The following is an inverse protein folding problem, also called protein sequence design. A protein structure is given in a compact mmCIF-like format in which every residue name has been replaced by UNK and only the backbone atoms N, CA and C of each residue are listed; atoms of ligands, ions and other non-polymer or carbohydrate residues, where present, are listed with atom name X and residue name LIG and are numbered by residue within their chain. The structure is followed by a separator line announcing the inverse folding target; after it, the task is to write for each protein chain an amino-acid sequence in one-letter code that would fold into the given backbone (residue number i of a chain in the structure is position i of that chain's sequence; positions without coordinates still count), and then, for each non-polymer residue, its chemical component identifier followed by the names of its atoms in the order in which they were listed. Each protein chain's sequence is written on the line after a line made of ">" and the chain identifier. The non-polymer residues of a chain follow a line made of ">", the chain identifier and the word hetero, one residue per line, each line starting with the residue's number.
data_IF_789590193268
#
_entry.id   IF_789590193268
#
_cell.length_a   1.000
_cell.length_b   1.000
_cell.length_c   1.000
_cell.angle_alpha   90.00
_cell.angle_beta   90.00
_cell.angle_gamma   90.00
#
_symmetry.space_group_name_H-M   'P 1'
#
loop_
_entity.id
_entity.type
_entity.pdbx_description
1 polymer ?
#
# COMPACT_ATOMS: atom_id res chain seq x y z
N UNK A 1 -7.77 5.95 4.61
CA UNK A 1 -8.17 6.63 5.47
C UNK A 1 -8.62 7.75 5.59
N UNK A 2 -9.41 8.65 4.85
CA UNK A 2 -9.29 10.14 5.20
C UNK A 2 -9.62 10.11 6.71
N UNK A 3 -8.73 11.10 7.34
CA UNK A 3 -9.23 11.83 8.32
C UNK A 3 -8.51 11.02 9.92
N UNK A 4 -7.47 9.84 9.56
CA UNK A 4 -6.68 9.57 11.09
C UNK A 4 -5.29 10.26 11.38
N UNK A 5 -5.27 11.03 12.35
CA UNK A 5 -3.84 11.80 12.78
C UNK A 5 -2.65 10.76 12.59
N UNK A 6 -1.75 11.14 11.66
CA UNK A 6 -0.37 10.26 11.27
C UNK A 6 0.37 9.53 12.17
N UNK A 7 0.30 9.87 13.29
CA UNK A 7 0.50 8.77 14.21
C UNK A 7 -0.32 7.74 14.39
N UNK A 8 -1.90 8.02 14.87
CA UNK A 8 -2.72 7.27 14.61
C UNK A 8 -2.40 6.07 13.40
N UNK A 9 -2.72 6.62 12.42
CA UNK A 9 -2.22 5.90 11.12
C UNK A 9 -1.06 5.14 11.48
N UNK A 10 0.37 5.28 11.56
CA UNK A 10 1.63 4.40 12.19
C UNK A 10 1.07 3.54 12.72
N UNK A 11 0.53 3.72 13.68
CA UNK A 11 0.30 2.30 15.10
C UNK A 11 -0.97 1.47 14.35
N UNK A 12 -2.05 2.05 13.45
CA UNK A 12 -2.49 0.94 13.34
C UNK A 12 -1.69 0.32 12.35
N UNK A 13 -1.23 0.73 11.34
CA UNK A 13 -0.25 0.18 10.08
C UNK A 13 0.61 -0.99 10.93
N UNK A 14 1.38 -0.97 12.22
CA UNK A 14 2.28 -1.51 12.79
C UNK A 14 1.30 -2.70 13.69
N UNK A 15 0.24 -2.60 13.95
CA UNK A 15 -0.91 -3.70 14.55
C UNK A 15 -1.21 -4.48 13.48
N UNK A 16 -1.58 -3.96 12.27
CA UNK A 16 -1.58 -4.90 11.21
C UNK A 16 -0.02 -5.56 10.42
N UNK A 17 1.31 -5.23 10.44
CA UNK A 17 2.12 -5.90 10.09
C UNK A 17 2.34 -7.17 11.68
N UNK A 18 1.97 -6.88 12.75
CA UNK A 18 1.90 -8.26 13.97
C UNK A 18 0.97 -9.17 13.20
N UNK A 19 0.20 -8.75 13.15
CA UNK A 19 -1.38 -9.68 12.79
C UNK A 19 -0.69 -10.61 11.33
N UNK A 20 -0.08 -9.52 10.39
CA UNK A 20 0.61 -10.60 8.92
C UNK A 20 1.62 -11.35 9.61
N UNK A 21 2.66 -11.11 10.82
CA UNK A 21 3.57 -11.77 10.94
C UNK A 21 3.52 -12.63 11.65
N UNK A 22 1.85 -12.98 12.52
CA UNK A 22 1.51 -14.33 13.52
C UNK A 22 0.86 -15.11 12.23
N UNK A 23 1.07 -14.83 10.64
CA UNK A 23 0.79 -16.07 9.58
C UNK A 23 -0.68 -16.09 9.14
N UNK A 24 -1.34 -15.14 9.74
CA UNK A 24 -2.85 -14.43 9.02
C UNK A 24 -2.58 -13.88 7.98
N UNK A 25 -3.30 -14.13 6.64
CA UNK A 25 -3.11 -13.63 5.59
C UNK A 25 -4.12 -11.91 5.67
N UNK A 26 -3.79 -11.03 5.31
CA UNK A 26 -4.53 -9.75 5.01
C UNK A 26 -4.86 -9.14 3.78
N UNK A 27 -5.65 -8.79 3.43
CA UNK A 27 -5.98 -7.83 2.49
C UNK A 27 -6.25 -6.41 3.03
N UNK A 28 -5.43 -5.18 2.07
CA UNK A 28 -5.29 -3.91 3.35
C UNK A 28 -5.81 -3.22 1.65
N UNK A 29 -6.53 -2.24 1.76
CA UNK A 29 -7.27 -1.53 0.54
C UNK A 29 -7.10 0.19 1.47
N UNK A 30 -6.10 0.63 0.88
CA UNK A 30 -6.02 1.73 1.51
C UNK A 30 -5.60 2.80 0.14
N UNK A 31 -5.43 4.23 0.27
CA UNK A 31 -5.37 5.27 -0.75
C UNK A 31 -3.98 5.43 -1.20
N UNK A 32 -3.24 5.39 0.28
CA UNK A 32 -1.79 5.94 0.74
C UNK A 32 -0.87 4.67 0.28
N UNK A 33 -1.32 5.12 -0.94
CA UNK A 33 -0.15 4.04 -2.47
C UNK A 33 1.41 3.88 -1.49
N UNK A 34 1.95 4.70 -1.25
CA UNK A 34 3.38 5.07 -0.87
C UNK A 34 3.60 3.86 0.30
N UNK A 35 2.73 4.22 1.29
CA UNK A 35 2.67 3.44 2.63
C UNK A 35 2.31 1.95 2.59
N UNK A 36 1.50 1.83 1.36
CA UNK A 36 0.87 0.52 1.27
C UNK A 36 1.92 -0.29 0.72
N UNK A 37 3.03 0.24 -0.39
CA UNK A 37 3.63 -0.78 -0.77
C UNK A 37 4.68 -0.95 0.14
N UNK A 38 4.97 -0.09 1.16
CA UNK A 38 6.36 -0.40 2.13
C UNK A 38 5.96 -1.78 3.48
N UNK A 39 4.51 -2.39 3.24
CA UNK A 39 4.35 -3.20 3.78
C UNK A 39 3.81 -4.11 3.70
N UNK A 40 3.31 -4.20 2.18
CA UNK A 40 2.77 -5.34 1.81
C UNK A 40 3.71 -6.01 0.68
N UNK A 41 3.40 -7.33 0.30
CA UNK A 41 4.18 -8.41 -0.32
C UNK A 41 3.78 -8.28 -2.02
N UNK A 42 2.79 -8.07 -2.08
CA UNK A 42 1.77 -8.05 -3.37
C UNK A 42 0.83 -6.70 -3.49
N UNK A 43 1.04 -6.16 -3.96
CA UNK A 43 0.34 -4.94 -4.58
C UNK A 43 -0.70 -5.18 -5.67
N UNK A 44 -1.81 -4.20 -6.00
CA UNK A 44 -2.30 -4.10 -6.91
C UNK A 44 -3.26 -2.59 -6.93
N UNK A 45 -3.00 -1.73 -8.37
CA UNK A 45 -3.34 -0.19 -8.48
C UNK A 45 -4.55 -0.46 -8.94
N UNK A 46 -5.84 0.00 -8.18
CA UNK A 46 -6.92 -0.32 -9.27
C UNK A 46 -7.23 0.98 -9.63
N UNK A 47 -7.07 2.01 -10.64
CA UNK A 47 -7.98 3.20 -10.79
C UNK A 47 -8.87 3.40 -12.08
N UNK A 48 -10.34 3.77 -11.63
CA UNK A 48 -11.30 3.75 -12.43
C UNK A 48 -12.43 2.84 -12.70
N UNK A 49 -12.14 1.83 -11.88
CA UNK A 49 -12.79 0.37 -11.89
C UNK A 49 -12.29 -0.87 -12.83
N UNK A 50 -10.52 -0.09 -13.02
CA UNK A 50 -9.70 -0.88 -13.77
C UNK A 50 -8.17 -1.41 -13.18
N UNK A 51 -7.70 -2.46 -13.19
CA UNK A 51 -6.07 -3.04 -12.51
C UNK A 51 -5.23 -2.18 -13.35
N UNK A 52 -4.70 -1.13 -13.11
CA UNK A 52 -3.42 -1.03 -13.87
C UNK A 52 -2.33 -1.31 -13.63
N UNK A 53 -1.97 -1.92 -12.15
CA UNK A 53 -0.27 -1.82 -12.25
C UNK A 53 -0.58 -3.45 -11.41
N UNK A 54 0.12 -4.23 -11.07
CA UNK A 54 0.21 -5.41 -10.15
C UNK A 54 1.79 -6.13 -10.04
N UNK A 55 2.19 -6.03 -9.32
CA UNK A 55 3.58 -6.71 -8.50
C UNK A 55 4.07 -6.10 -7.19
N UNK A 56 5.47 -6.95 -6.68
CA UNK A 56 5.74 -6.71 -5.54
C UNK A 56 5.94 -5.00 -5.45
N UNK A 57 6.58 -4.57 -4.28
CA UNK A 57 6.54 -3.00 -4.04
C UNK A 57 7.67 -2.35 -4.57
N UNK A 58 8.97 -3.74 -4.73
CA UNK A 58 10.08 -3.44 -5.22
C UNK A 58 9.72 -3.10 -7.12
N UNK A 59 8.97 -4.06 -7.63
CA UNK A 59 8.87 -3.96 -8.85
C UNK A 59 8.51 -2.30 -9.47
N UNK A 60 7.25 -2.48 -8.09
CA UNK A 60 6.50 -1.08 -8.39
C UNK A 60 6.99 0.36 -8.49
N UNK A 61 7.83 0.16 -7.35
CA UNK A 61 8.48 1.27 -6.61
C UNK A 61 9.69 1.10 -8.01
N UNK A 62 10.08 1.10 -9.01
CA UNK A 62 11.12 1.17 -10.23
C UNK A 62 10.14 1.61 -11.19
N UNK A 63 8.76 1.45 -10.87
CA UNK A 63 8.02 1.90 -12.64
C UNK A 63 7.56 3.36 -12.34
N UNK A 64 8.23 4.48 -13.29
CA UNK A 64 8.58 5.71 -13.35
C UNK A 64 7.19 6.56 -13.37
N UNK A 65 6.08 5.67 -14.13
CA UNK A 65 4.73 6.33 -14.71
C UNK A 65 3.91 6.27 -13.41
N UNK A 66 4.14 4.88 -12.95
CA UNK A 66 3.31 4.77 -11.30
C UNK A 66 3.81 5.39 -10.42
N UNK A 67 4.88 6.00 -10.20
CA UNK A 67 5.45 6.82 -9.00
C UNK A 67 5.25 8.37 -9.53
N UNK A 68 5.10 8.94 -10.38
CA UNK A 68 4.70 10.04 -11.15
C UNK A 68 3.17 10.22 -10.62
N UNK A 69 2.29 9.30 -10.62
CA UNK A 69 1.09 9.37 -11.13
C UNK A 69 0.18 9.00 -9.63
N UNK A 70 0.55 8.17 -8.89
CA UNK A 70 0.43 7.44 -7.76
C UNK A 70 1.19 7.72 -6.41
N UNK A 71 2.14 8.08 -6.72
CA UNK A 71 3.18 8.32 -5.18
C UNK A 71 3.81 9.49 -5.27
N UNK A 72 3.45 10.47 -6.11
CA UNK A 72 3.84 12.13 -6.36
C UNK A 72 5.25 12.04 -5.97
N UNK A 73 5.98 11.07 -6.47
CA UNK A 73 7.49 11.13 -6.89
C UNK A 73 8.31 11.38 -8.44
#
# INVERSE_FOLDING_TARGET
>A
SVGLAPIVKRELFERIAVVARSGITVLLVEQDVAMTFAMSNRNYVLSHGRLVNEGTSQELLQDEDLRKSYLGL
#
